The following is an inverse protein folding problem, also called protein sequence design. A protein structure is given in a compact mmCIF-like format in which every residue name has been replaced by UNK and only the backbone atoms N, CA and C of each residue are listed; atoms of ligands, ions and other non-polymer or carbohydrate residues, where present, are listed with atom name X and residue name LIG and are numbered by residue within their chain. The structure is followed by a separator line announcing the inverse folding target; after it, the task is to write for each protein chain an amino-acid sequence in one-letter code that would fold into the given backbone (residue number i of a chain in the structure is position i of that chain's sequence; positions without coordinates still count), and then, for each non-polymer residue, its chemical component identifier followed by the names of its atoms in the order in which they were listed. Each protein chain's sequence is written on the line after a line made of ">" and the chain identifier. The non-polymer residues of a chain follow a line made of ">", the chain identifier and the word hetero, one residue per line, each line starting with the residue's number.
data_IF_539643067740
#
_entry.id   IF_539643067740
#
_cell.length_a   1.000
_cell.length_b   1.000
_cell.length_c   1.000
_cell.angle_alpha   90.00
_cell.angle_beta   90.00
_cell.angle_gamma   90.00
#
_symmetry.space_group_name_H-M   'P 1'
#
loop_
_entity.id
_entity.type
_entity.pdbx_description
1 polymer ?
#
# COMPACT_ATOMS: atom_id res chain seq x y z
N UNK A 1 2.89 0.70 19.24
CA UNK A 1 3.37 0.42 18.46
C UNK A 1 2.78 0.84 17.23
N UNK A 2 3.26 1.31 16.03
CA UNK A 2 3.33 2.18 14.98
C UNK A 2 2.92 1.62 13.75
N UNK A 3 2.79 2.08 12.82
CA UNK A 3 2.60 1.01 11.52
C UNK A 3 3.85 1.21 10.54
N UNK A 4 4.99 1.69 11.01
CA UNK A 4 5.90 1.76 10.12
C UNK A 4 7.08 0.41 11.13
N UNK A 5 6.86 0.15 12.61
CA UNK A 5 6.64 -1.48 12.67
C UNK A 5 6.17 -2.53 12.59
N UNK A 6 4.92 -2.25 12.44
CA UNK A 6 4.02 -2.82 11.84
C UNK A 6 4.74 -3.38 10.27
N UNK A 7 4.87 -2.94 9.67
CA UNK A 7 5.08 -3.30 8.07
C UNK A 7 6.58 -4.02 8.32
N UNK A 8 7.35 -3.59 9.19
CA UNK A 8 8.66 -4.67 9.23
C UNK A 8 7.71 -6.48 9.99
N UNK A 9 7.27 -6.49 10.54
CA UNK A 9 6.71 -7.32 10.76
C UNK A 9 5.94 -8.42 9.82
N UNK A 10 5.75 -7.92 8.21
CA UNK A 10 4.95 -8.20 7.12
C UNK A 10 5.75 -8.76 6.36
N UNK A 11 5.45 -9.93 5.45
CA UNK A 11 6.16 -10.09 4.29
C UNK A 11 6.40 -9.37 3.35
N UNK A 12 7.59 -8.88 3.22
CA UNK A 12 7.55 -7.67 2.07
C UNK A 12 7.21 -7.77 0.95
N UNK A 13 7.08 -9.22 0.35
CA UNK A 13 6.24 -9.58 -0.86
C UNK A 13 5.03 -9.77 -1.39
N UNK A 14 4.36 -9.23 0.36
CA UNK A 14 2.75 -9.68 0.54
C UNK A 14 2.25 -8.13 0.73
N UNK A 15 3.43 -7.49 1.59
CA UNK A 15 2.21 -6.09 1.90
C UNK A 15 3.40 -5.33 1.38
N UNK A 16 2.22 -3.80 1.09
CA UNK A 16 3.12 -2.64 0.87
C UNK A 16 2.69 -1.53 1.93
N UNK A 17 3.45 -0.38 1.91
CA UNK A 17 2.80 0.56 2.73
C UNK A 17 2.35 1.77 1.96
N UNK A 18 1.64 2.53 1.66
CA UNK A 18 1.19 3.47 0.53
C UNK A 18 0.50 4.43 0.58
N UNK A 19 0.12 4.67 2.12
CA UNK A 19 0.43 6.13 3.09
C UNK A 19 0.82 5.94 4.75
N UNK A 20 0.84 7.11 5.09
CA UNK A 20 0.94 7.27 6.54
C UNK A 20 0.04 6.53 7.30
N UNK A 21 -1.18 6.56 6.83
CA UNK A 21 -1.87 5.20 7.67
C UNK A 21 -2.25 4.16 7.12
N UNK A 22 -1.88 3.43 5.99
CA UNK A 22 -2.35 2.73 5.29
C UNK A 22 -1.21 1.59 5.05
N UNK A 23 -1.27 0.09 5.42
CA UNK A 23 -0.63 -0.82 4.64
C UNK A 23 -1.79 -1.81 4.01
N UNK A 24 -1.17 -2.30 2.53
CA UNK A 24 -2.13 -2.79 1.53
C UNK A 24 -1.44 -4.53 1.43
N UNK A 25 -2.43 -5.07 1.46
CA UNK A 25 -1.56 -6.30 1.01
C UNK A 25 -2.11 -6.42 -0.74
N UNK A 26 -0.37 -6.70 -1.27
CA UNK A 26 -0.38 -6.63 -2.60
C UNK A 26 -1.41 -7.79 -3.82
N UNK A 27 -1.72 -9.01 -2.65
CA UNK A 27 -2.38 -10.08 -3.33
C UNK A 27 -4.03 -9.98 -3.72
N UNK A 28 -4.43 -8.44 -3.06
CA UNK A 28 -5.78 -8.02 -3.05
C UNK A 28 -5.65 -6.86 -3.84
N UNK A 29 -5.34 -6.19 -4.27
CA UNK A 29 -5.32 -5.30 -5.34
C UNK A 29 -5.49 -5.33 -6.50
N UNK A 30 -7.30 -5.07 -7.11
CA UNK A 30 -7.79 -5.18 -8.23
C UNK A 30 -7.29 -4.20 -9.37
N UNK A 31 -7.24 -2.66 -9.01
CA UNK A 31 -6.83 -2.16 -10.34
C UNK A 31 -6.31 -0.99 -9.36
N UNK A 32 -5.42 0.17 -10.39
CA UNK A 32 -5.46 1.52 -9.64
C UNK A 32 -5.31 2.18 -10.59
N UNK A 33 -5.93 3.10 -10.08
CA UNK A 33 -6.44 4.35 -10.55
C UNK A 33 -5.88 6.02 -10.45
N UNK A 34 -5.20 6.17 -11.03
CA UNK A 34 -4.26 7.50 -10.60
C UNK A 34 -3.35 7.33 -9.11
N UNK A 35 -3.85 8.16 -7.96
CA UNK A 35 -3.10 8.05 -6.89
C UNK A 35 -3.92 7.24 -5.77
N UNK A 36 -4.81 6.53 -6.22
CA UNK A 36 -5.65 5.28 -5.61
C UNK A 36 -5.57 3.44 -5.94
N UNK A 37 -5.52 3.11 -4.19
CA UNK A 37 -5.56 1.84 -5.21
C UNK A 37 -6.83 0.86 -4.52
N UNK A 38 -7.89 0.16 -5.15
CA UNK A 38 -9.21 -0.32 -5.47
C UNK A 38 -8.73 -1.79 -4.92
N UNK A 39 -9.51 -2.00 -3.55
CA UNK A 39 -9.15 -3.41 -2.98
C UNK A 39 -10.68 -3.66 -2.51
N UNK A 40 -11.37 -4.18 -3.18
CA UNK A 40 -13.09 -4.82 -2.95
C UNK A 40 -13.79 -3.30 -3.49
N UNK A 41 -14.57 -2.69 -2.36
CA UNK A 41 -15.80 -2.27 -2.28
C UNK A 41 -14.83 -0.49 -1.44
N UNK A 42 -13.06 -0.67 -1.62
CA UNK A 42 -12.39 -0.14 -0.57
C UNK A 42 -11.28 0.57 -1.87
N UNK A 43 -11.42 2.30 -1.99
CA UNK A 43 -10.44 2.99 -2.01
C UNK A 43 -9.56 3.57 -1.05
N UNK A 44 -8.02 3.38 -1.56
CA UNK A 44 -7.42 3.27 -0.49
C UNK A 44 -5.97 4.57 -1.51
N UNK A 45 -5.79 6.20 -0.32
CA UNK A 45 -5.36 6.31 -1.12
C UNK A 45 -4.06 6.33 -1.13
N UNK A 46 -3.17 6.42 -2.26
CA UNK A 46 -1.48 5.97 -2.61
C UNK A 46 -0.70 8.00 -2.35
N UNK A 47 -0.44 8.26 -1.18
CA UNK A 47 0.39 9.17 -1.08
C UNK A 47 2.19 9.26 -1.95
N UNK A 48 2.45 10.64 -2.49
CA UNK A 48 3.38 10.94 -3.19
C UNK A 48 4.67 9.99 -2.94
N UNK A 49 4.85 10.33 -1.37
CA UNK A 49 6.17 9.61 -1.09
C UNK A 49 6.41 8.22 -0.88
N UNK A 50 4.90 7.66 -0.82
CA UNK A 50 5.38 6.29 -1.25
C UNK A 50 5.29 5.57 -2.68
N UNK A 51 4.70 6.71 -3.53
CA UNK A 51 4.20 6.18 -5.04
C UNK A 51 5.57 5.77 -5.68
N UNK A 52 6.87 6.60 -5.76
CA UNK A 52 8.00 6.14 -6.00
C UNK A 52 8.39 4.65 -5.71
N UNK A 53 7.87 4.64 -4.24
CA UNK A 53 8.60 2.53 -3.89
C UNK A 53 7.62 2.15 -4.34
N UNK A 54 6.42 2.01 -4.52
CA UNK A 54 5.33 1.58 -4.82
C UNK A 54 5.15 1.00 -6.73
N UNK A 55 5.67 1.80 -7.42
CA UNK A 55 5.23 1.67 -8.63
C UNK A 55 6.49 1.37 -9.15
N UNK A 56 7.79 1.52 -8.59
CA UNK A 56 9.16 1.20 -8.97
C UNK A 56 8.90 -0.77 -9.06
N UNK A 57 8.98 -0.92 -10.50
CA UNK A 57 9.47 -2.04 -10.94
C UNK A 57 10.80 -2.60 -10.89
#
# INVERSE_FOLDING_TARGET
>A
MNLKEIINLLPENLFCRVHRSYIVSLKYIQFIDGNALFINEHNIPVSESYKSLFYRN
#
